data_IF_333960908285
#
_entry.id   IF_333960908285
#
_cell.length_a   1.000
_cell.length_b   1.000
_cell.length_c   1.000
_cell.angle_alpha   90.00
_cell.angle_beta   90.00
_cell.angle_gamma   90.00
#
_symmetry.space_group_name_H-M   'P 1'
#
loop_
_entity.id
_entity.type
_entity.pdbx_description
1 polymer ?
#
# COMPACT_ATOMS: atom_id res chain seq x y z
N UNK A 1 2.40 -0.15 22.00
CA UNK A 1 1.05 -0.37 22.32
C UNK A 1 1.00 1.23 22.50
N UNK A 2 1.31 2.29 22.39
CA UNK A 2 1.76 3.58 22.39
C UNK A 2 0.98 4.76 22.65
N UNK A 3 -0.21 4.73 22.42
CA UNK A 3 -1.07 5.63 22.24
C UNK A 3 -2.12 5.94 22.06
N UNK A 4 -2.96 4.60 21.72
CA UNK A 4 -4.20 4.59 21.58
C UNK A 4 -5.25 3.61 22.73
N UNK A 5 -4.47 2.86 23.44
CA UNK A 5 -4.95 2.26 24.92
C UNK A 5 -5.40 1.61 24.78
N UNK A 6 -6.46 0.91 23.63
CA UNK A 6 -7.67 0.48 23.31
C UNK A 6 -7.39 -1.21 23.65
N UNK A 7 -6.40 -1.77 24.16
CA UNK A 7 -6.04 -2.93 24.43
C UNK A 7 -4.92 -3.04 24.75
N UNK A 8 -4.16 -3.71 25.78
CA UNK A 8 -3.50 -4.43 26.93
C UNK A 8 -2.27 -5.11 26.25
N UNK A 9 -2.53 -6.22 25.10
CA UNK A 9 -1.43 -7.13 25.24
C UNK A 9 -1.61 -7.08 23.55
N UNK A 10 -0.51 -7.51 22.65
CA UNK A 10 -0.51 -7.97 21.65
C UNK A 10 -0.90 -8.93 20.93
N UNK A 11 -1.45 -9.96 21.95
CA UNK A 11 -2.35 -11.00 21.52
C UNK A 11 -4.34 -10.40 21.58
N UNK A 12 -4.20 -9.35 22.45
CA UNK A 12 -5.53 -8.64 22.36
C UNK A 12 -5.79 -7.95 20.87
N UNK A 13 -4.77 -7.01 20.75
CA UNK A 13 -4.56 -6.26 19.62
C UNK A 13 -4.93 -7.49 18.21
N UNK A 14 -3.81 -8.46 18.29
CA UNK A 14 -4.31 -9.26 16.82
C UNK A 14 -5.72 -9.96 16.99
N UNK A 15 -6.30 -10.68 18.19
CA UNK A 15 -7.62 -10.96 18.56
C UNK A 15 -8.81 -9.71 18.18
N UNK A 16 -8.44 -8.37 18.38
CA UNK A 16 -8.90 -7.35 18.10
C UNK A 16 -9.09 -7.05 16.50
N UNK A 17 -8.11 -6.80 16.44
CA UNK A 17 -7.87 -6.58 14.82
C UNK A 17 -8.42 -7.77 13.70
N UNK A 18 -8.15 -8.90 13.93
CA UNK A 18 -8.70 -10.07 12.67
C UNK A 18 -10.17 -9.99 13.02
N UNK A 19 -10.77 -9.95 14.51
CA UNK A 19 -12.43 -9.73 14.54
C UNK A 19 -12.96 -8.74 13.45
N UNK A 20 -12.07 -7.42 13.52
CA UNK A 20 -12.72 -6.38 13.07
C UNK A 20 -12.36 -6.33 11.58
N UNK A 21 -11.75 -7.52 10.89
CA UNK A 21 -11.67 -7.78 9.37
C UNK A 21 -10.51 -7.24 9.07
N UNK A 22 -9.28 -7.11 10.26
CA UNK A 22 -8.04 -6.93 9.34
C UNK A 22 -7.21 -8.10 8.77
N UNK A 23 -6.62 -8.33 7.35
CA UNK A 23 -5.98 -9.52 7.04
C UNK A 23 -4.84 -9.89 6.95
N UNK A 24 -4.10 -8.03 6.79
CA UNK A 24 -2.43 -7.88 6.63
C UNK A 24 -2.30 -7.21 7.67
N UNK A 25 -1.06 -7.46 8.66
CA UNK A 25 -0.48 -6.41 9.39
C UNK A 25 0.94 -5.55 8.78
N UNK A 26 0.90 -4.33 8.55
CA UNK A 26 2.24 -3.88 8.31
C UNK A 26 3.33 -3.23 9.46
N UNK A 27 4.07 -4.06 9.75
CA UNK A 27 4.85 -3.95 10.93
C UNK A 27 6.43 -3.67 10.29
N UNK A 28 6.56 -2.10 10.70
CA UNK A 28 8.09 -1.60 10.15
C UNK A 28 8.85 -1.77 11.46
N UNK A 29 10.00 -2.48 11.40
CA UNK A 29 11.15 -2.53 12.18
C UNK A 29 10.97 -3.26 13.38
N UNK A 30 9.69 -4.24 13.58
CA UNK A 30 9.20 -4.89 14.57
C UNK A 30 9.82 -6.64 14.32
N UNK A 31 10.90 -7.20 14.71
CA UNK A 31 10.80 -8.77 14.97
C UNK A 31 9.57 -9.64 15.55
N UNK A 32 9.22 -9.09 16.98
CA UNK A 32 8.12 -9.67 16.88
C UNK A 32 7.33 -8.76 16.68
N UNK A 33 6.09 -8.87 16.10
CA UNK A 33 4.82 -8.08 15.65
C UNK A 33 3.38 -8.21 16.11
N UNK A 34 2.47 -7.59 16.08
CA UNK A 34 0.91 -8.29 16.36
C UNK A 34 0.26 -9.32 15.97
N UNK A 35 0.41 -9.85 14.79
CA UNK A 35 -0.05 -10.86 13.96
C UNK A 35 1.10 -12.07 14.25
N UNK A 36 2.40 -11.86 14.87
CA UNK A 36 2.74 -12.70 15.37
C UNK A 36 2.29 -13.61 16.52
N UNK A 37 1.18 -13.16 16.99
CA UNK A 37 0.27 -13.81 17.73
C UNK A 37 -0.91 -15.02 17.61
N UNK A 38 -0.98 -14.29 16.73
CA UNK A 38 -2.31 -15.35 15.61
C UNK A 38 -2.14 -16.55 16.40
N UNK A 39 -1.18 -17.57 16.12
CA UNK A 39 -1.14 -18.99 16.74
C UNK A 39 -1.64 -19.23 18.03
N UNK A 40 -1.11 -18.11 19.13
CA UNK A 40 -1.87 -18.31 20.39
C UNK A 40 -2.64 -18.03 20.46
N UNK A 41 -3.62 -16.98 19.44
CA UNK A 41 -5.17 -16.74 19.52
C UNK A 41 -6.13 -17.74 18.98
N UNK A 42 -5.70 -18.46 18.09
CA UNK A 42 -6.52 -19.38 17.99
C UNK A 42 -6.14 -20.94 18.68
N UNK A 43 -4.69 -21.38 19.48
CA UNK A 43 -4.68 -22.16 20.11
C UNK A 43 -6.01 -21.97 21.62
N UNK A 44 -5.93 -20.65 21.90
CA UNK A 44 -6.54 -19.86 22.94
C UNK A 44 -8.05 -19.96 22.82
N UNK A 45 -8.33 -20.48 21.56
CA UNK A 45 -10.00 -20.30 20.85
C UNK A 45 -10.51 -19.00 20.71
N UNK A 46 -9.66 -17.44 21.11
CA UNK A 46 -10.35 -16.45 21.10
C UNK A 46 -10.62 -15.85 19.12
N UNK A 47 -10.06 -16.64 18.42
CA UNK A 47 -10.69 -16.48 16.99
C UNK A 47 -10.56 -18.34 16.46
N UNK A 48 -11.03 -17.97 15.29
CA UNK A 48 -11.18 -19.60 14.98
C UNK A 48 -10.20 -19.78 13.52
N UNK A 49 -10.52 -21.32 13.22
CA UNK A 49 -9.66 -21.53 11.95
C UNK A 49 -10.39 -21.14 10.87
N UNK A 50 -11.68 -21.04 10.95
CA UNK A 50 -12.48 -20.50 9.56
C UNK A 50 -12.28 -18.72 9.51
N UNK A 51 -12.70 -18.06 10.57
CA UNK A 51 -11.98 -16.86 10.41
C UNK A 51 -10.90 -16.48 10.33
N UNK A 52 -9.85 -17.35 10.38
CA UNK A 52 -8.25 -17.16 10.03
C UNK A 52 -8.27 -17.56 8.48
N UNK A 53 -8.91 -18.67 8.05
CA UNK A 53 -9.03 -18.65 6.45
C UNK A 53 -10.05 -17.88 5.52
N UNK A 54 -10.83 -17.18 5.94
CA UNK A 54 -11.36 -15.94 5.38
C UNK A 54 -10.71 -14.41 5.39
N UNK A 55 -9.63 -14.46 6.95
CA UNK A 55 -8.82 -13.70 6.42
C UNK A 55 -7.34 -13.84 5.32
N UNK A 56 -7.45 -15.20 5.39
CA UNK A 56 -6.33 -15.13 3.88
C UNK A 56 -6.72 -15.36 2.57
N UNK A 57 -8.27 -15.49 2.16
CA UNK A 57 -8.73 -15.92 1.24
C UNK A 57 -8.73 -14.43 0.47
N UNK A 58 -8.74 -13.59 1.04
CA UNK A 58 -8.60 -12.29 -0.20
C UNK A 58 -7.36 -12.06 -0.62
N UNK A 59 -6.52 -12.47 0.62
CA UNK A 59 -4.79 -11.76 0.02
C UNK A 59 -4.23 -13.21 -0.88
N UNK A 60 -5.11 -14.38 -1.08
CA UNK A 60 -4.40 -15.09 -2.00
C UNK A 60 -4.90 -14.71 -3.00
N UNK A 61 -6.18 -14.28 -3.26
CA UNK A 61 -7.02 -13.75 -4.43
C UNK A 61 -6.49 -12.61 -5.20
N UNK A 62 -6.08 -12.18 -4.31
CA UNK A 62 -5.40 -10.56 -4.53
C UNK A 62 -3.83 -11.24 -5.77
N UNK A 63 -3.55 -11.94 -5.05
CA UNK A 63 -2.23 -12.74 -5.54
C UNK A 63 -2.06 -12.90 -6.90
N UNK A 64 -3.62 -13.81 -7.01
CA UNK A 64 -4.02 -14.93 -8.08
C UNK A 64 -4.25 -13.90 -9.82
N UNK A 65 -5.28 -12.52 -9.19
CA UNK A 65 -5.39 -11.71 -9.61
C UNK A 65 -4.40 -10.86 -10.80
N UNK A 66 -3.24 -10.24 -9.81
CA UNK A 66 -1.45 -9.93 -10.28
C UNK A 66 -0.89 -11.04 -10.55
N UNK A 67 -1.74 -11.70 -11.23
CA UNK A 67 -0.79 -13.53 -11.87
C UNK A 67 0.40 -13.77 -11.61
N UNK A 68 0.75 -13.74 -10.16
CA UNK A 68 1.73 -14.27 -9.12
C UNK A 68 2.19 -15.66 -9.56
N UNK A 69 0.87 -16.59 -9.44
CA UNK A 69 1.12 -17.71 -9.89
C UNK A 69 0.53 -18.46 -11.25
N UNK A 70 0.64 -17.44 -12.07
CA UNK A 70 0.26 -17.32 -13.53
C UNK A 70 1.84 -18.20 -14.30
N UNK A 71 1.41 -18.88 -15.36
CA UNK A 71 3.09 -19.07 -16.41
C UNK A 71 3.42 -17.44 -17.11
N UNK A 72 4.80 -17.09 -16.77
CA UNK A 72 5.33 -15.84 -17.09
C UNK A 72 4.53 -14.99 -18.94
N UNK A 73 4.05 -16.05 -20.01
CA UNK A 73 3.60 -16.18 -21.18
C UNK A 73 2.17 -15.53 -20.71
N UNK A 74 1.40 -15.83 -19.48
CA UNK A 74 -0.10 -15.68 -19.54
C UNK A 74 0.15 -14.29 -18.37
N UNK A 75 1.06 -13.68 -18.01
CA UNK A 75 0.96 -12.34 -17.15
C UNK A 75 1.74 -11.54 -17.53
N UNK A 76 0.57 -10.52 -17.96
CA UNK A 76 1.31 -9.55 -18.82
C UNK A 76 2.36 -8.21 -18.28
N UNK A 77 1.98 -8.51 -17.00
CA UNK A 77 3.29 -7.64 -16.40
C UNK A 77 4.79 -8.06 -16.44
N UNK A 78 4.97 -9.28 -16.58
CA UNK A 78 6.16 -10.42 -16.99
C UNK A 78 7.43 -9.84 -17.64
N UNK A 79 6.65 -9.17 -19.06
CA UNK A 79 7.90 -8.55 -19.88
C UNK A 79 7.86 -7.34 -19.40
N UNK A 80 7.35 -6.55 -18.76
CA UNK A 80 7.73 -4.96 -18.19
C UNK A 80 9.80 -5.27 -17.51
N UNK A 81 10.25 -4.36 -17.93
CA UNK A 81 11.93 -4.45 -17.34
C UNK A 81 12.10 -2.99 -17.10
N UNK A 82 13.67 -2.76 -16.52
CA UNK A 82 13.85 -1.59 -16.09
C UNK A 82 13.89 -0.77 -17.08
N UNK A 83 14.23 -1.39 -18.45
CA UNK A 83 14.17 0.07 -19.68
C UNK A 83 12.88 0.96 -19.38
N UNK A 84 11.48 0.55 -18.80
CA UNK A 84 10.53 1.48 -19.10
C UNK A 84 10.41 2.40 -17.41
N UNK A 85 11.30 2.15 -16.50
CA UNK A 85 11.65 2.79 -15.44
C UNK A 85 12.50 3.97 -15.83
N UNK A 86 11.72 5.41 -15.57
CA UNK A 86 12.06 6.76 -16.30
C UNK A 86 12.05 6.71 -17.62
N UNK A 87 11.28 5.95 -18.33
CA UNK A 87 11.55 6.65 -19.94
C UNK A 87 11.19 7.65 -20.41
N UNK A 88 11.23 8.31 -21.51
CA UNK A 88 10.93 9.38 -21.95
C UNK A 88 9.27 9.45 -21.81
N UNK A 89 8.53 8.63 -22.22
CA UNK A 89 7.58 8.47 -22.69
C UNK A 89 6.88 8.97 -20.85
N UNK A 90 7.32 8.73 -19.56
CA UNK A 90 6.93 8.28 -18.52
C UNK A 90 7.27 10.11 -18.00
N UNK A 91 8.47 10.84 -18.15
CA UNK A 91 8.91 11.74 -17.63
C UNK A 91 8.31 13.05 -18.71
N UNK A 92 7.88 12.73 -19.72
CA UNK A 92 6.97 13.33 -20.59
C UNK A 92 5.56 13.82 -19.83
N UNK A 93 4.93 12.46 -19.57
CA UNK A 93 3.34 12.82 -18.87
C UNK A 93 3.67 13.35 -17.04
N UNK A 94 4.88 12.79 -17.18
CA UNK A 94 5.00 13.21 -15.21
C UNK A 94 5.64 14.97 -15.47
N UNK A 95 6.39 15.55 -16.68
CA UNK A 95 5.98 17.07 -16.96
C UNK A 95 4.71 17.57 -17.00
N UNK A 96 3.87 16.97 -18.18
CA UNK A 96 2.51 17.67 -18.02
C UNK A 96 1.83 17.43 -17.07
N UNK A 97 1.70 16.80 -16.02
CA UNK A 97 1.31 16.44 -14.56
C UNK A 97 1.73 17.44 -13.89
N UNK A 98 2.53 17.93 -14.03
CA UNK A 98 3.36 18.72 -12.69
C UNK A 98 2.65 20.06 -13.24
N UNK A 99 2.62 20.50 -14.96
CA UNK A 99 2.58 21.83 -15.26
C UNK A 99 1.19 21.85 -15.52
N UNK A 100 0.07 21.36 -15.09
CA UNK A 100 -0.99 20.88 -15.22
C UNK A 100 -1.76 21.38 -13.51
N UNK A 101 -1.03 21.02 -12.97
CA UNK A 101 -1.20 20.73 -11.07
C UNK A 101 -0.58 22.16 -11.04
N UNK A 102 0.20 22.73 -11.05
CA UNK A 102 -0.10 24.29 -10.39
C UNK A 102 -0.84 24.91 -10.58
N UNK A 103 -0.94 25.76 -9.66
CA UNK A 103 -2.20 26.72 -9.22
C UNK A 103 -1.52 28.06 -8.79
N UNK A 104 -1.63 29.10 -9.80
CA UNK A 104 -1.28 30.91 -9.67
C UNK A 104 -2.20 31.61 -8.74
N UNK A 105 -2.14 31.41 -7.58
CA UNK A 105 -2.81 31.80 -6.13
C UNK A 105 -3.09 33.66 -6.57
N UNK A 106 -2.01 34.30 -7.18
CA UNK A 106 -1.78 35.38 -7.55
C UNK A 106 -0.82 35.92 -8.60
N UNK A 107 -1.34 36.47 -9.34
CA UNK A 107 -1.06 37.68 -10.61
C UNK A 107 -0.95 39.08 -10.59
N UNK A 108 -0.17 39.87 -9.69
CA UNK A 108 -0.10 41.10 -9.59
C UNK A 108 0.16 42.14 -10.97
N UNK A 109 -0.44 42.63 -11.55
CA UNK A 109 -0.29 43.74 -12.59
C UNK A 109 0.14 42.86 -14.11
N UNK A 110 0.02 41.44 -14.17
CA UNK A 110 0.24 40.50 -15.36
C UNK A 110 1.69 40.47 -15.36
N UNK A 111 2.44 40.14 -14.00
CA UNK A 111 3.50 40.15 -14.21
C UNK A 111 4.49 38.50 -14.86
N UNK A 112 3.62 37.61 -14.42
CA UNK A 112 3.55 36.20 -15.38
C UNK A 112 2.76 36.37 -16.37
N UNK A 113 3.23 35.76 -17.55
CA UNK A 113 4.71 34.80 -17.52
C UNK A 113 5.84 35.86 -18.22
N UNK A 114 7.08 35.41 -17.42
CA UNK A 114 8.09 36.13 -17.63
C UNK A 114 8.81 36.29 -19.01
N UNK A 115 9.46 37.66 -19.91
CA UNK A 115 9.77 37.36 -20.87
C UNK A 115 11.43 37.43 -20.64
N UNK A 116 12.09 36.64 -21.56
CA UNK A 116 13.44 36.60 -21.42
C UNK A 116 14.38 37.71 -21.17
N UNK A 117 13.88 39.14 -22.06
CA UNK A 117 14.44 40.19 -21.35
C UNK A 117 14.30 41.06 -19.76
N UNK A 118 13.48 40.52 -18.68
CA UNK A 118 13.45 40.56 -17.81
C UNK A 118 13.94 39.38 -16.85
N UNK A 119 14.65 38.98 -17.40
CA UNK A 119 15.66 38.05 -16.34
C UNK A 119 17.04 38.67 -16.55
#
# INVERSE_FOLDING_TARGET
MLGHHYTHTFLETAVASVNAGCNLELSYGMRNNVFMHIPQALAMGNITLQMLRDRVRPLFYTRMRLGEFDPPDMNPYSALNLSVVQSPEHRNLSLEAAVKSFVLLKNIRGTLPLRAQDL
#
